data_IF_162500099394
#
_entry.id   IF_162500099394
#
_cell.length_a   1.000
_cell.length_b   1.000
_cell.length_c   1.000
_cell.angle_alpha   90.00
_cell.angle_beta   90.00
_cell.angle_gamma   90.00
#
_symmetry.space_group_name_H-M   'P 1'
#
loop_
_entity.id
_entity.type
_entity.pdbx_description
1 polymer ?
#
# COMPACT_ATOMS: atom_id res chain seq x y z
N UNK A 1 14.13 18.51 21.02
CA UNK A 1 12.89 17.98 20.15
C UNK A 1 13.55 16.40 19.26
N UNK A 2 13.14 15.48 20.33
CA UNK A 2 13.04 14.04 19.30
C UNK A 2 12.71 14.09 18.10
N UNK A 3 13.80 13.80 16.97
CA UNK A 3 12.92 13.91 15.48
C UNK A 3 12.66 12.24 16.08
N UNK A 4 11.26 11.84 15.24
CA UNK A 4 10.82 11.05 15.34
C UNK A 4 11.06 10.61 13.60
N UNK A 5 11.76 9.59 13.65
CA UNK A 5 12.44 9.04 12.12
C UNK A 5 10.68 8.67 11.46
N UNK A 6 10.70 9.18 10.39
CA UNK A 6 9.04 8.44 10.22
C UNK A 6 9.75 6.83 9.58
N UNK A 7 9.95 5.87 9.56
CA UNK A 7 9.89 4.77 9.37
C UNK A 7 8.44 4.28 8.30
N UNK A 8 9.10 3.83 7.34
CA UNK A 8 8.26 3.53 6.64
C UNK A 8 7.17 2.03 6.84
N UNK A 9 5.88 2.40 7.26
CA UNK A 9 5.39 0.53 7.51
C UNK A 9 5.33 0.43 6.55
N UNK A 10 5.08 -1.60 6.73
CA UNK A 10 4.86 -2.29 6.04
C UNK A 10 3.16 -2.41 5.84
N UNK A 11 2.55 -2.16 4.61
CA UNK A 11 0.87 -2.17 4.69
C UNK A 11 0.83 -3.56 3.86
N UNK A 12 -0.90 -4.07 4.04
CA UNK A 12 -1.51 -5.12 3.30
C UNK A 12 -2.80 -4.64 2.88
N UNK A 13 -3.27 -4.81 1.53
CA UNK A 13 -4.34 -4.00 1.39
C UNK A 13 -5.22 -5.12 0.54
N UNK A 14 -5.94 -5.33 0.12
CA UNK A 14 -7.67 -6.51 -0.25
C UNK A 14 -8.41 -5.68 -1.09
N UNK A 15 -8.71 -5.92 -2.57
CA UNK A 15 -10.42 -5.25 -3.06
C UNK A 15 -10.35 -6.81 -3.99
N UNK A 16 -11.88 -6.47 -4.00
CA UNK A 16 -12.70 -7.57 -4.58
C UNK A 16 -13.58 -7.02 -5.63
N UNK A 17 -13.29 -7.11 -6.89
CA UNK A 17 -13.86 -6.84 -7.98
C UNK A 17 -15.46 -7.71 -7.92
N UNK A 18 -16.54 -7.18 -8.80
CA UNK A 18 -17.74 -7.05 -8.86
C UNK A 18 -17.84 -8.49 -9.54
N UNK A 19 -16.57 -8.91 -10.22
CA UNK A 19 -16.65 -10.17 -11.23
C UNK A 19 -16.06 -11.84 -10.16
N UNK A 20 -15.99 -11.46 -8.66
CA UNK A 20 -15.26 -12.17 -8.19
C UNK A 20 -13.85 -11.86 -8.26
N UNK A 21 -12.88 -11.55 -9.09
CA UNK A 21 -11.79 -11.73 -8.94
C UNK A 21 -11.18 -10.65 -7.30
N UNK A 22 -10.16 -11.62 -7.48
CA UNK A 22 -9.43 -10.88 -5.48
C UNK A 22 -8.11 -10.48 -5.92
N UNK A 23 -7.89 -9.17 -5.46
CA UNK A 23 -6.77 -8.14 -5.40
C UNK A 23 -6.45 -7.91 -4.23
N UNK A 24 -4.55 -8.53 -4.18
CA UNK A 24 -4.26 -8.38 -2.69
C UNK A 24 -2.94 -7.90 -3.12
N UNK A 25 -1.99 -6.98 -2.11
CA UNK A 25 -1.00 -6.63 -2.04
C UNK A 25 -0.11 -6.26 -1.30
N UNK A 26 0.74 -5.66 -1.18
CA UNK A 26 1.69 -4.78 -0.49
C UNK A 26 2.44 -3.67 -0.66
N UNK A 27 2.40 -2.47 0.40
CA UNK A 27 3.13 -1.76 -0.12
C UNK A 27 4.07 -0.97 1.22
N UNK A 28 4.99 -0.17 1.32
CA UNK A 28 5.42 0.47 2.37
C UNK A 28 5.29 1.90 1.93
N UNK A 29 4.84 2.66 2.95
CA UNK A 29 4.56 4.49 2.63
C UNK A 29 4.64 4.80 4.54
N UNK A 30 4.20 6.24 4.75
CA UNK A 30 4.06 7.23 5.65
C UNK A 30 3.13 7.49 5.96
N UNK A 31 2.12 7.05 7.28
CA UNK A 31 1.17 6.99 7.58
C UNK A 31 1.27 8.57 8.08
N UNK A 32 -0.25 9.36 7.99
CA UNK A 32 -0.64 10.86 8.13
C UNK A 32 -2.45 10.81 8.08
N UNK A 33 -2.54 10.60 9.21
CA UNK A 33 -4.11 9.99 9.31
C UNK A 33 -4.98 9.07 8.63
N UNK A 34 -6.13 9.58 7.93
CA UNK A 34 -6.45 8.23 7.04
C UNK A 34 -5.64 8.09 5.87
N UNK A 35 -4.59 8.46 5.51
CA UNK A 35 -3.86 8.36 4.39
C UNK A 35 -2.79 8.11 4.64
N UNK A 36 -2.09 6.84 3.35
CA UNK A 36 -0.73 6.58 3.60
C UNK A 36 0.05 6.78 1.97
N UNK A 37 0.76 7.61 2.01
CA UNK A 37 1.90 8.15 1.08
C UNK A 37 3.43 7.89 0.98
N UNK A 38 4.06 8.22 0.05
CA UNK A 38 5.29 7.81 -0.52
C UNK A 38 5.13 6.15 -0.74
N UNK A 39 4.04 5.64 -1.33
CA UNK A 39 3.83 4.10 -1.67
C UNK A 39 5.25 3.57 -2.68
N UNK A 40 6.21 2.46 -2.14
CA UNK A 40 6.93 1.98 -1.87
C UNK A 40 7.27 0.48 -2.35
N UNK A 41 8.09 -0.14 -2.54
CA UNK A 41 7.96 -1.87 -2.44
C UNK A 41 6.31 -2.51 -3.13
N UNK A 42 5.99 -2.25 -3.83
CA UNK A 42 4.80 -2.58 -4.23
C UNK A 42 4.71 -3.47 -4.78
N UNK A 43 3.63 -4.52 -4.49
CA UNK A 43 3.32 -6.26 -4.81
C UNK A 43 2.04 -5.91 -4.96
N UNK A 44 1.75 -6.84 -6.15
CA UNK A 44 0.47 -7.23 -6.25
C UNK A 44 -0.17 -8.13 -7.01
N UNK A 45 -1.20 -9.18 -6.19
CA UNK A 45 -1.68 -10.34 -6.59
C UNK A 45 -2.93 -10.65 -7.23
N UNK A 46 -3.32 -10.92 -8.02
CA UNK A 46 -4.43 -11.47 -8.40
C UNK A 46 -5.07 -12.66 -9.14
N UNK A 47 -5.95 -13.05 -8.02
CA UNK A 47 -6.46 -14.47 -7.50
C UNK A 47 -5.51 -15.03 -7.22
N UNK A 48 -4.44 -14.61 -6.49
CA UNK A 48 -2.62 -15.36 -5.43
C UNK A 48 -1.78 -15.12 -6.64
N UNK A 49 -1.71 -14.88 -7.77
CA UNK A 49 -0.97 -14.88 -8.59
C UNK A 49 -0.29 -13.65 -8.77
N UNK A 50 0.88 -13.28 -8.68
CA UNK A 50 1.69 -12.33 -8.97
C UNK A 50 1.62 -11.43 -10.15
N UNK A 51 1.34 -9.79 -9.70
CA UNK A 51 1.06 -9.22 -11.10
C UNK A 51 3.05 -9.05 -11.66
N UNK A 52 3.72 -8.92 -10.60
CA UNK A 52 5.20 -8.32 -10.79
C UNK A 52 6.11 -9.72 -11.56
N UNK A 53 6.40 -9.45 -12.69
CA UNK A 53 7.15 -10.28 -13.48
C UNK A 53 8.84 -9.80 -13.24
N UNK A 54 9.47 -9.31 -12.72
CA UNK A 54 10.73 -8.88 -12.03
C UNK A 54 11.58 -7.40 -12.13
N UNK A 55 10.54 -6.74 -11.55
CA UNK A 55 10.53 -5.57 -10.82
C UNK A 55 9.59 -5.42 -10.07
N UNK A 56 9.24 -4.31 -8.62
CA UNK A 56 8.47 -4.15 -7.83
C UNK A 56 7.66 -2.81 -8.89
N UNK A 57 6.45 -2.57 -8.15
CA UNK A 57 5.48 -1.95 -9.09
C UNK A 57 5.41 -0.82 -9.32
N UNK A 58 5.42 0.84 -9.48
CA UNK A 58 5.33 1.54 -9.32
C UNK A 58 4.37 2.40 -9.24
N UNK A 59 4.14 3.38 -8.34
CA UNK A 59 2.97 3.93 -7.72
C UNK A 59 2.83 5.67 -8.39
N UNK A 60 1.56 5.77 -8.97
CA UNK A 60 1.45 6.96 -9.99
C UNK A 60 0.04 7.43 -9.45
N UNK A 61 0.04 8.35 -9.23
CA UNK A 61 -1.39 9.47 -9.16
C UNK A 61 -1.81 9.98 -10.38
N UNK A 62 -3.43 9.75 -10.84
CA UNK A 62 -3.98 11.21 -10.82
C UNK A 62 -3.28 12.49 -10.56
N UNK A 63 -2.16 13.03 -11.61
CA UNK A 63 -2.59 14.69 -11.28
C UNK A 63 -3.15 15.43 -12.58
N UNK A 64 -4.28 16.13 -11.62
CA UNK A 64 -5.14 16.61 -12.44
C UNK A 64 -4.75 18.13 -12.70
N UNK A 65 -3.97 18.61 -13.25
CA UNK A 65 -2.91 19.77 -13.26
C UNK A 65 -4.20 20.49 -14.28
N UNK A 66 -4.95 21.44 -13.87
CA UNK A 66 -5.61 22.52 -14.45
C UNK A 66 -6.77 22.74 -15.73
N UNK A 67 -6.61 21.67 -16.48
CA UNK A 67 -6.42 21.69 -17.67
C UNK A 67 -7.46 20.55 -18.20
N UNK A 68 -8.76 20.53 -18.85
CA UNK A 68 -9.72 19.27 -19.09
C UNK A 68 -8.95 18.75 -20.34
N UNK A 69 -9.02 17.60 -19.94
CA UNK A 69 -8.92 16.27 -20.94
C UNK A 69 -7.84 16.13 -21.01
N UNK A 70 -6.64 16.56 -20.23
CA UNK A 70 -5.26 16.47 -20.00
C UNK A 70 -4.80 15.09 -18.73
N UNK A 71 -4.17 13.52 -18.78
CA UNK A 71 -4.16 12.83 -17.51
C UNK A 71 -2.68 13.49 -17.84
N UNK A 72 -2.15 14.34 -16.44
CA UNK A 72 -1.10 14.11 -16.11
C UNK A 72 -0.72 13.20 -15.05
N UNK A 73 0.37 12.47 -15.16
CA UNK A 73 0.47 11.34 -14.00
C UNK A 73 1.75 11.84 -13.08
N UNK A 74 1.50 11.91 -11.72
CA UNK A 74 2.44 12.21 -11.04
C UNK A 74 2.66 11.38 -9.92
N UNK A 75 3.95 11.69 -8.63
CA UNK A 75 4.04 10.18 -8.34
C UNK A 75 3.40 10.78 -6.29
N UNK A 76 2.54 11.29 -6.59
CA UNK A 76 2.09 12.09 -5.46
C UNK A 76 0.90 10.60 -5.02
N UNK A 77 1.28 9.44 -5.44
CA UNK A 77 0.07 8.26 -5.19
C UNK A 77 -0.61 8.58 -3.43
N UNK A 78 -1.46 8.16 -3.09
CA UNK A 78 -2.08 8.07 -1.67
C UNK A 78 -3.02 6.45 -1.92
N UNK A 79 -2.81 6.00 -0.75
CA UNK A 79 -3.72 4.89 -0.26
C UNK A 79 -4.35 5.84 0.78
N UNK A 80 -5.73 5.13 1.03
CA UNK A 80 -6.65 5.33 2.21
C UNK A 80 -7.59 4.49 3.03
N UNK A 81 -7.29 3.89 4.43
CA UNK A 81 -8.30 3.24 5.22
C UNK A 81 -9.25 3.08 4.40
N UNK A 82 -10.11 3.94 4.30
CA UNK A 82 -11.61 4.26 4.01
C UNK A 82 -12.16 4.31 2.44
N UNK A 83 -10.80 4.11 1.26
CA UNK A 83 -10.90 4.05 -0.06
C UNK A 83 -11.38 5.67 -0.16
N UNK A 84 -11.51 6.63 0.71
CA UNK A 84 -12.37 7.89 0.08
C UNK A 84 -11.45 8.39 -0.49
N UNK A 85 -10.04 8.78 -0.60
CA UNK A 85 -9.40 9.38 -1.02
C UNK A 85 -8.06 8.73 -1.90
N UNK A 86 -7.91 7.42 -2.08
CA UNK A 86 -7.01 6.82 -2.88
C UNK A 86 -7.41 7.22 -4.34
N UNK A 87 -5.98 8.01 -4.78
CA UNK A 87 -5.62 7.98 -5.81
C UNK A 87 -4.20 7.26 -6.64
N UNK A 88 -4.38 6.39 -6.63
CA UNK A 88 -3.28 5.31 -7.20
C UNK A 88 -3.65 4.52 -8.55
N UNK A 89 -2.23 4.48 -9.19
CA UNK A 89 -2.20 3.01 -10.35
C UNK A 89 -0.87 2.83 -9.74
N UNK A 90 -1.19 1.12 -9.48
CA UNK A 90 -0.12 0.53 -9.54
C UNK A 90 0.67 -0.08 -10.50
N UNK A 91 1.47 0.16 -11.26
CA UNK A 91 1.67 -0.05 -12.55
C UNK A 91 3.14 -1.07 -12.65
N UNK A 92 3.06 -2.00 -14.03
CA UNK A 92 4.33 -3.14 -14.02
C UNK A 92 5.50 -2.07 -14.82
N UNK A 93 5.27 -0.70 -15.17
CA UNK A 93 5.90 0.17 -16.34
C UNK A 93 5.33 1.21 -15.82
N UNK A 94 6.43 2.20 -16.81
CA UNK A 94 5.67 3.49 -16.99
C UNK A 94 4.08 3.82 -17.30
N UNK A 95 3.74 4.87 -16.60
CA UNK A 95 2.16 4.74 -16.65
C UNK A 95 1.25 5.53 -17.98
N UNK A 96 2.26 5.54 -18.78
CA UNK A 96 1.59 5.73 -20.62
C UNK A 96 1.62 4.58 -21.35
N UNK A 97 2.88 4.00 -20.91
CA UNK A 97 2.89 2.31 -21.73
C UNK A 97 2.49 1.38 -20.52
N UNK A 98 1.65 1.21 -20.19
CA UNK A 98 1.59 0.71 -18.80
C UNK A 98 0.95 -0.99 -19.50
N UNK A 99 1.35 -2.22 -19.69
CA UNK A 99 0.79 -3.26 -19.32
C UNK A 99 -0.28 -4.02 -18.58
N UNK A 100 0.29 -3.68 -17.37
CA UNK A 100 -0.43 -4.44 -15.94
C UNK A 100 -0.81 -3.19 -15.23
N UNK A 101 -1.75 -2.65 -14.70
CA UNK A 101 -2.16 -2.23 -13.59
C UNK A 101 -3.51 -2.42 -12.87
N UNK A 102 -2.88 -2.28 -11.58
CA UNK A 102 -4.40 -2.31 -10.95
C UNK A 102 -4.74 -0.52 -10.24
N UNK A 103 -5.40 0.12 -10.27
CA UNK A 103 -5.96 1.54 -9.51
C UNK A 103 -7.58 1.89 -9.32
N UNK A 104 -7.03 2.53 -8.01
CA UNK A 104 -8.74 2.91 -7.35
C UNK A 104 -8.63 4.70 -7.65
N UNK A 105 -9.78 5.22 -8.02
CA UNK A 105 -9.51 6.75 -7.89
C UNK A 105 -11.12 6.98 -7.47
N UNK A 106 -11.93 6.92 -6.55
CA UNK A 106 -12.70 8.10 -6.21
C UNK A 106 -13.02 9.46 -6.60
N UNK A 107 -12.00 9.92 -7.11
CA UNK A 107 -11.74 11.55 -7.02
C UNK A 107 -11.45 12.09 -7.76
N UNK A 108 -12.31 12.21 -8.97
CA UNK A 108 -11.89 12.51 -10.43
C UNK A 108 -13.31 13.76 -10.98
N UNK A 109 -13.74 14.84 -9.94
CA UNK A 109 -14.92 15.81 -10.76
C UNK A 109 -15.35 16.06 -12.20
N UNK A 110 -14.23 15.45 -12.78
CA UNK A 110 -14.49 15.97 -14.33
C UNK A 110 -14.37 14.95 -15.23
N UNK A 111 -14.16 13.47 -14.90
CA UNK A 111 -13.79 12.27 -15.91
C UNK A 111 -14.87 11.34 -16.18
N UNK A 112 -15.68 11.06 -17.21
CA UNK A 112 -16.13 10.17 -17.60
C UNK A 112 -15.88 9.23 -16.82
N UNK A 113 -15.11 8.53 -16.57
CA UNK A 113 -14.13 7.11 -15.72
C UNK A 113 -14.31 7.77 -14.03
N UNK A 114 -14.83 8.52 -13.75
CA UNK A 114 -14.61 8.72 -12.11
C UNK A 114 -15.48 7.87 -11.65
N UNK A 115 -15.15 6.99 -10.31
CA UNK A 115 -15.12 6.13 -9.35
C UNK A 115 -14.81 4.93 -10.10
N UNK A 116 -14.08 4.62 -10.61
CA UNK A 116 -13.87 3.37 -10.51
C UNK A 116 -12.49 2.70 -10.18
N UNK A 117 -12.72 1.31 -10.38
CA UNK A 117 -11.52 0.66 -9.97
C UNK A 117 -11.03 -0.41 -11.15
N UNK A 118 -9.70 -0.48 -11.67
CA UNK A 118 -9.54 -0.96 -12.55
C UNK A 118 -8.35 -1.96 -12.37
N UNK A 119 -8.47 -3.31 -13.15
CA UNK A 119 -7.38 -4.00 -12.99
C UNK A 119 -6.91 -4.62 -14.74
N UNK A 120 -5.90 -4.32 -15.21
CA UNK A 120 -5.52 -4.48 -16.63
C UNK A 120 -4.44 -5.48 -16.02
N UNK A 121 -4.40 -6.78 -17.10
CA UNK A 121 -3.38 -7.85 -17.48
C UNK A 121 -3.27 -7.83 -18.63
N UNK A 122 -2.52 -8.87 -19.29
CA UNK A 122 -1.70 -8.79 -20.73
C UNK A 122 -3.06 -9.41 -21.22
N UNK A 123 -4.10 -10.03 -21.35
CA UNK A 123 -5.14 -10.38 -22.21
C UNK A 123 -6.42 -10.58 -21.41
N UNK A 124 -6.83 -9.21 -20.65
CA UNK A 124 -8.26 -9.17 -19.52
C UNK A 124 -7.84 -7.88 -19.11
N UNK A 125 -9.21 -7.22 -18.82
CA UNK A 125 -9.34 -6.05 -18.68
C UNK A 125 -10.56 -6.37 -17.55
N UNK A 126 -10.60 -5.65 -16.20
CA UNK A 126 -12.08 -5.79 -15.08
C UNK A 126 -11.89 -4.40 -14.98
N UNK A 127 -13.33 -3.86 -14.60
CA UNK A 127 -13.53 -1.97 -14.32
C UNK A 127 -15.17 -2.62 -13.41
N UNK A 128 -14.65 -1.68 -12.34
CA UNK A 128 -15.83 -1.50 -11.56
C UNK A 128 -16.62 -0.19 -11.40
N UNK A 129 -17.44 0.36 -11.53
CA UNK A 129 -18.05 1.43 -11.60
C UNK A 129 -19.00 1.83 -10.35
N UNK A 130 -18.63 1.55 -9.28
CA UNK A 130 -19.58 1.62 -8.01
C UNK A 130 -18.79 2.19 -7.05
N UNK A 131 -18.95 3.84 -6.69
CA UNK A 131 -17.85 4.59 -5.80
C UNK A 131 -18.47 4.11 -4.21
N UNK A 132 -20.10 3.72 -4.32
CA UNK A 132 -20.37 3.24 -2.51
C UNK A 132 -19.99 1.72 -2.66
N UNK A 133 -19.52 0.79 -3.54
CA UNK A 133 -19.37 0.07 -3.04
C UNK A 133 -17.91 -0.58 -3.23
N UNK A 134 -17.28 0.48 -3.70
CA UNK A 134 -15.62 0.94 -3.62
C UNK A 134 -15.25 0.15 -2.36
N UNK A 135 -15.50 1.09 -1.38
CA UNK A 135 -15.48 1.34 -0.30
C UNK A 135 -15.33 0.13 0.54
N UNK A 136 -16.66 -0.50 0.29
CA UNK A 136 -16.84 -2.00 1.47
C UNK A 136 -15.94 -3.16 0.80
N UNK A 137 -15.25 -2.83 -0.75
CA UNK A 137 -14.75 -4.11 -1.12
C UNK A 137 -13.05 -3.37 -0.91
N UNK A 138 -12.91 -2.55 -0.38
CA UNK A 138 -11.61 -2.14 0.04
C UNK A 138 -10.70 -2.70 1.50
N UNK A 139 -10.11 -2.88 1.70
CA UNK A 139 -9.28 -2.66 3.34
C UNK A 139 -7.79 -2.85 2.90
N UNK A 140 -7.15 -1.98 4.15
CA UNK A 140 -6.30 -1.70 4.09
C UNK A 140 -5.72 -1.64 5.55
N UNK A 141 -4.71 -2.46 5.76
CA UNK A 141 -4.58 -2.46 7.13
C UNK A 141 -2.66 -2.54 7.50
N UNK A 142 -2.43 -2.23 8.66
CA UNK A 142 -0.86 -2.54 8.78
C UNK A 142 -0.52 -3.90 8.62
N UNK A 143 0.34 -4.34 7.76
CA UNK A 143 0.97 -5.65 7.79
C UNK A 143 1.80 -5.74 9.63
N UNK A 144 1.85 -6.69 9.91
CA UNK A 144 2.49 -7.28 11.42
C UNK A 144 3.95 -7.50 11.36
N UNK A 145 5.18 -6.55 10.94
CA UNK A 145 6.49 -6.43 10.66
C UNK A 145 6.74 -7.21 12.33
N UNK A 146 7.04 -8.56 12.48
CA UNK A 146 7.22 -8.96 13.61
C UNK A 146 9.30 -8.44 13.54
N UNK A 147 9.26 -7.77 14.64
CA UNK A 147 10.37 -6.68 14.94
C UNK A 147 11.27 -8.06 15.58
N UNK A 148 12.04 -9.39 14.75
CA UNK A 148 13.05 -9.80 15.45
C UNK A 148 13.73 -9.15 16.68
N UNK A 149 13.71 -8.08 16.37
CA UNK A 149 14.88 -7.15 16.78
C UNK A 149 15.00 -6.30 17.93
N UNK A 150 13.46 -6.48 18.67
CA UNK A 150 13.20 -6.07 19.17
C UNK A 150 12.61 -7.19 20.62
N UNK A 151 12.57 -8.09 20.39
CA UNK A 151 12.47 -9.18 21.47
C UNK A 151 13.92 -10.04 21.36
N UNK A 152 14.59 -9.55 20.28
CA UNK A 152 16.53 -9.84 21.25
C UNK A 152 16.77 -8.89 21.74
N UNK A 153 16.60 -7.61 21.90
CA UNK A 153 16.93 -6.66 22.73
C UNK A 153 16.59 -6.39 24.09
N UNK A 154 15.27 -6.82 23.86
CA UNK A 154 14.69 -7.42 25.33
C UNK A 154 14.99 -8.50 26.32
N UNK A 155 15.40 -9.48 25.35
CA UNK A 155 15.87 -10.97 25.49
C UNK A 155 17.15 -10.65 26.04
N UNK A 156 17.64 -10.05 25.30
CA UNK A 156 19.52 -9.46 25.56
C UNK A 156 19.42 -8.75 26.90
N UNK A 157 18.58 -7.64 27.10
CA UNK A 157 18.46 -7.15 28.36
C UNK A 157 17.95 -8.09 29.55
N UNK A 158 16.92 -8.49 29.65
CA UNK A 158 15.99 -9.54 30.64
C UNK A 158 18.08 -10.83 31.11
N UNK A 159 18.44 -10.96 29.47
CA UNK A 159 19.74 -11.84 30.38
C UNK A 159 20.92 -11.44 31.10
N UNK A 160 21.07 -9.87 30.72
CA UNK A 160 22.40 -8.90 30.87
C UNK A 160 21.61 -8.86 33.08
N UNK A 161 19.96 -8.45 33.44
CA UNK A 161 19.61 -8.42 34.45
C UNK A 161 19.97 -9.67 35.48
N UNK A 162 19.53 -10.73 34.91
CA UNK A 162 19.88 -11.97 35.49
C UNK A 162 20.98 -12.81 35.32
N UNK A 163 21.65 -11.97 35.04
CA UNK A 163 23.06 -12.50 34.82
C UNK A 163 23.95 -11.78 36.39
N UNK A 164 23.72 -10.42 36.36
CA UNK A 164 23.58 -9.14 37.26
C UNK A 164 23.61 -9.85 38.50
N UNK A 165 22.14 -10.44 38.92
CA UNK A 165 21.81 -10.91 39.52
C UNK A 165 22.33 -12.11 40.33
N UNK A 166 22.54 -12.90 39.72
CA UNK A 166 23.64 -14.12 39.85
C UNK A 166 24.55 -14.02 40.41
N UNK A 167 25.60 -12.54 40.03
CA UNK A 167 26.88 -12.15 40.96
C UNK A 167 26.50 -11.77 41.73
N UNK A 168 25.86 -11.13 42.18
CA UNK A 168 25.49 -10.71 43.41
C UNK A 168 25.22 -11.46 44.86
N UNK A 169 23.97 -12.56 44.06
CA UNK A 169 24.00 -13.70 45.06
C UNK A 169 24.78 -14.35 44.98
N UNK A 170 26.17 -14.40 44.63
CA UNK A 170 27.23 -15.58 45.43
C UNK A 170 28.98 -14.17 45.97
N UNK A 171 28.25 -13.35 46.35
CA UNK A 171 28.62 -12.47 47.32
C UNK A 171 28.67 -12.72 48.75
N UNK A 172 28.18 -13.59 49.23
CA UNK A 172 27.08 -13.65 50.66
C UNK A 172 28.17 -15.09 51.28
#
# INVERSE_FOLDING_TARGET
>A
MASAAAHAEAYSFTYSMLDGTAVTGTFNGSPNGNLVSGLNHISVYVNGINMTRGSPLEAYSYNNLAEPGIIVWGHNAVASFDASLNNFILADSDAYNVSRYFSISPLNRFSTIADSTDLRLINSFHRDRDPAGIAARWSLSVSAVPEPETYGMLLAGLGLIGFAARRNAKSV
#
